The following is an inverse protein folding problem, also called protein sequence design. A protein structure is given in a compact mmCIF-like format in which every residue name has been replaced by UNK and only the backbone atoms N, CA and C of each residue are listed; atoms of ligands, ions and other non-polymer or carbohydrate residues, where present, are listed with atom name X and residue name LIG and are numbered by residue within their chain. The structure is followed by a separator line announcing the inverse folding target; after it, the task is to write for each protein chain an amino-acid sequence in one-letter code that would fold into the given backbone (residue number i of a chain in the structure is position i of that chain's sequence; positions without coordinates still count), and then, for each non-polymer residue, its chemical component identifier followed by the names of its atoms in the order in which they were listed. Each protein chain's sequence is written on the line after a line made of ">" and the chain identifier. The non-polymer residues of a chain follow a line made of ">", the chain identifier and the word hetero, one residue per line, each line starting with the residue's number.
data_IF_165145151338
#
_entry.id   IF_165145151338
#
_cell.length_a   1.000
_cell.length_b   1.000
_cell.length_c   1.000
_cell.angle_alpha   90.00
_cell.angle_beta   90.00
_cell.angle_gamma   90.00
#
_symmetry.space_group_name_H-M   'P 1'
#
loop_
_entity.id
_entity.type
_entity.pdbx_description
1 polymer ?
#
# COMPACT_ATOMS: atom_id res chain seq x y z
N UNK A 1 71.32 -14.55 57.15
CA UNK A 1 71.00 -13.30 55.91
C UNK A 1 69.52 -14.60 55.24
N UNK A 2 68.17 -13.78 55.58
CA UNK A 2 67.37 -14.20 55.01
C UNK A 2 66.94 -13.52 53.55
N UNK A 3 66.53 -14.35 52.32
CA UNK A 3 65.96 -14.15 51.72
C UNK A 3 64.54 -13.94 51.36
N UNK A 4 63.58 -12.87 51.11
CA UNK A 4 62.13 -13.28 51.38
C UNK A 4 61.88 -13.39 50.20
N UNK A 5 60.97 -14.01 49.55
CA UNK A 5 60.55 -14.84 48.43
C UNK A 5 59.11 -13.79 48.27
N UNK A 6 59.38 -12.94 47.19
CA UNK A 6 57.99 -12.04 46.79
C UNK A 6 57.15 -12.89 46.49
N UNK A 7 55.91 -13.48 46.39
CA UNK A 7 54.43 -14.14 45.77
C UNK A 7 54.23 -13.19 44.70
N UNK A 8 54.27 -13.41 43.59
CA UNK A 8 52.64 -12.39 42.94
C UNK A 8 51.71 -13.37 42.47
N UNK A 9 50.85 -12.62 43.10
CA UNK A 9 49.74 -13.56 42.98
C UNK A 9 48.67 -13.06 41.57
N UNK A 10 48.74 -14.31 40.50
CA UNK A 10 47.57 -13.67 39.50
C UNK A 10 46.09 -13.65 39.58
N UNK A 11 46.29 -12.38 39.64
CA UNK A 11 44.22 -12.07 39.55
C UNK A 11 43.95 -12.29 38.51
N UNK A 12 43.06 -13.23 37.86
CA UNK A 12 42.63 -13.47 37.00
C UNK A 12 40.99 -13.04 36.60
N UNK A 13 40.87 -11.69 35.93
CA UNK A 13 39.93 -10.80 35.72
C UNK A 13 39.40 -11.97 34.98
N UNK A 14 37.79 -12.63 35.42
CA UNK A 14 37.36 -13.36 34.47
C UNK A 14 36.27 -12.00 34.48
N UNK A 15 36.52 -11.72 32.71
CA UNK A 15 35.65 -10.70 31.97
C UNK A 15 34.06 -11.55 31.70
N UNK A 16 32.97 -11.69 32.02
CA UNK A 16 31.67 -11.86 32.09
C UNK A 16 31.34 -11.17 30.80
N UNK A 17 30.98 -11.57 29.43
CA UNK A 17 30.49 -11.63 27.95
C UNK A 17 29.01 -11.80 28.22
N UNK A 18 28.03 -10.67 29.04
CA UNK A 18 26.80 -10.54 29.23
C UNK A 18 26.80 -10.05 27.73
N UNK A 19 26.02 -11.71 26.94
CA UNK A 19 25.23 -11.71 25.53
C UNK A 19 24.42 -11.41 25.96
N UNK A 20 23.86 -10.29 25.46
CA UNK A 20 22.37 -10.16 25.46
C UNK A 20 21.89 -10.30 23.77
N UNK A 21 20.39 -10.67 23.97
CA UNK A 21 20.07 -11.18 23.01
C UNK A 21 19.44 -10.31 21.88
N UNK A 22 19.97 -10.29 20.35
CA UNK A 22 19.34 -8.68 19.72
C UNK A 22 18.33 -9.69 19.18
N UNK A 23 17.12 -8.87 19.69
CA UNK A 23 16.04 -8.81 19.35
C UNK A 23 16.00 -8.04 17.81
N UNK A 24 16.21 -9.11 16.78
CA UNK A 24 16.00 -8.57 15.42
C UNK A 24 14.22 -8.83 15.36
N UNK A 25 13.71 -7.28 15.28
CA UNK A 25 12.61 -7.00 15.24
C UNK A 25 12.29 -7.34 13.17
N UNK A 26 11.81 -8.74 12.96
CA UNK A 26 11.49 -8.49 11.48
C UNK A 26 9.85 -7.33 11.18
N UNK A 27 10.72 -6.54 10.51
CA UNK A 27 9.53 -6.16 9.75
C UNK A 27 8.64 -6.75 9.00
N UNK A 28 7.37 -6.51 9.25
CA UNK A 28 6.32 -7.46 8.56
C UNK A 28 6.52 -6.64 7.31
N UNK A 29 6.33 -8.06 6.20
CA UNK A 29 6.09 -7.57 4.96
C UNK A 29 5.57 -6.49 4.73
N UNK A 30 5.55 -5.54 3.80
CA UNK A 30 5.17 -3.94 3.47
C UNK A 30 3.10 -4.95 2.67
N UNK A 31 2.45 -4.63 3.32
CA UNK A 31 0.72 -4.99 2.51
C UNK A 31 0.08 -3.66 2.00
N UNK A 32 -0.64 -3.61 0.79
CA UNK A 32 -1.23 -2.48 0.14
C UNK A 32 -2.17 -2.09 1.16
N UNK A 33 -2.61 -2.86 2.52
CA UNK A 33 -3.73 -1.91 3.35
C UNK A 33 -2.98 -0.87 3.76
N UNK A 34 -4.06 1.06 3.80
CA UNK A 34 -3.52 1.51 4.39
C UNK A 34 -4.60 2.69 3.22
N UNK A 35 -3.90 4.15 3.48
CA UNK A 35 -4.61 5.08 2.71
C UNK A 35 -3.90 5.80 1.78
N UNK A 36 -4.08 5.92 0.30
CA UNK A 36 -3.14 6.25 -0.94
C UNK A 36 -3.71 7.11 -1.37
N UNK A 37 -2.67 7.96 -1.85
CA UNK A 37 -3.16 9.27 -2.58
C UNK A 37 -3.09 8.94 -4.05
N UNK A 38 -4.10 9.21 -5.32
CA UNK A 38 -3.87 8.88 -6.46
C UNK A 38 -3.99 10.42 -7.14
N UNK A 39 -3.38 10.08 -8.02
CA UNK A 39 -2.47 10.95 -9.02
C UNK A 39 -3.35 11.05 -10.51
N UNK A 40 -3.47 12.42 -10.55
CA UNK A 40 -4.01 12.43 -11.90
C UNK A 40 -3.04 12.78 -13.11
N UNK A 41 -3.13 11.51 -14.26
CA UNK A 41 -2.09 11.18 -14.98
C UNK A 41 -2.08 12.38 -16.09
N UNK A 42 -2.42 13.09 -16.04
CA UNK A 42 -2.36 14.20 -17.15
C UNK A 42 -1.96 15.63 -16.70
N UNK A 43 -2.40 16.05 -15.29
CA UNK A 43 -1.68 17.40 -14.50
C UNK A 43 -0.64 16.77 -13.55
N UNK A 44 -0.52 15.77 -13.15
CA UNK A 44 0.42 15.23 -12.28
C UNK A 44 -0.49 15.75 -10.83
N UNK A 45 -1.33 16.18 -10.34
CA UNK A 45 -2.31 16.82 -9.20
C UNK A 45 -2.67 15.97 -8.33
N UNK A 46 -2.32 15.80 -7.40
CA UNK A 46 -3.26 14.64 -6.94
C UNK A 46 -4.84 15.02 -7.67
N UNK A 47 -6.00 13.74 -7.02
CA UNK A 47 -6.78 13.72 -7.29
C UNK A 47 -7.75 13.25 -6.18
N UNK A 48 -7.11 12.21 -5.61
CA UNK A 48 -8.03 12.08 -4.14
C UNK A 48 -7.32 11.16 -3.31
N UNK A 49 -8.12 10.31 -2.18
CA UNK A 49 -7.67 9.18 -1.36
C UNK A 49 -8.66 8.34 -1.47
N UNK A 50 -7.53 7.30 -1.59
CA UNK A 50 -8.52 5.72 -1.50
C UNK A 50 -7.64 4.69 -0.32
N UNK A 51 -8.62 4.63 0.50
CA UNK A 51 -8.62 3.37 1.95
C UNK A 51 -8.38 1.60 1.13
N UNK A 52 -7.34 1.53 1.14
CA UNK A 52 -6.93 -0.39 0.30
C UNK A 52 -7.49 -0.97 2.39
N UNK A 53 -8.76 -1.73 2.33
CA UNK A 53 -8.81 -2.28 3.25
C UNK A 53 -8.46 -3.93 2.92
N UNK A 54 -8.10 -5.35 3.88
CA UNK A 54 -8.67 -6.19 3.30
C UNK A 54 -9.59 -7.17 4.55
N UNK A 55 -10.45 -8.14 3.77
CA UNK A 55 -11.29 -9.07 4.39
C UNK A 55 -11.40 -10.20 3.79
N UNK A 56 -10.79 -11.12 4.86
CA UNK A 56 -10.91 -12.22 4.17
C UNK A 56 -9.96 -12.56 3.09
N UNK A 57 -8.30 -12.25 2.82
CA UNK A 57 -7.56 -12.36 2.40
C UNK A 57 -8.07 -11.88 0.98
N UNK A 58 -9.41 -11.00 0.83
CA UNK A 58 -9.59 -10.29 -0.13
C UNK A 58 -9.23 -8.51 -0.01
N UNK A 59 -9.15 -7.94 -1.24
CA UNK A 59 -8.19 -6.70 -0.91
C UNK A 59 -9.72 -5.66 -1.65
N UNK A 60 -9.92 -4.80 -1.55
CA UNK A 60 -10.92 -3.51 -1.60
C UNK A 60 -10.23 -2.51 -1.32
N UNK A 61 -10.66 -1.47 -2.33
CA UNK A 61 -10.32 0.06 -2.21
C UNK A 61 -11.86 0.70 -1.87
N UNK A 62 -11.83 2.16 -0.98
CA UNK A 62 -13.09 3.07 -1.06
C UNK A 62 -12.12 4.20 -0.96
N UNK A 63 -13.34 4.91 -1.67
CA UNK A 63 -13.07 6.42 -2.10
C UNK A 63 -13.09 7.46 -1.03
N UNK A 64 -12.39 8.00 0.01
CA UNK A 64 -11.86 8.28 0.54
C UNK A 64 -12.15 9.93 0.83
N UNK A 65 -11.68 10.27 -0.01
CA UNK A 65 -11.99 12.21 -0.11
C UNK A 65 -11.55 11.99 -1.92
N UNK A 66 -12.27 12.89 -1.98
CA UNK A 66 -11.73 13.75 -3.66
C UNK A 66 -11.04 15.17 -3.29
N UNK A 67 -10.21 15.28 -4.54
CA UNK A 67 -10.19 17.06 -4.02
C UNK A 67 -10.38 17.30 -5.93
N UNK A 68 -11.33 17.79 -5.78
CA UNK A 68 -12.11 18.63 -7.27
C UNK A 68 -10.79 19.74 -7.58
N UNK A 69 -10.52 20.38 -8.64
CA UNK A 69 -10.05 21.18 -9.57
C UNK A 69 -11.28 22.23 -9.97
N UNK A 70 -10.56 23.36 -9.56
CA UNK A 70 -11.28 24.36 -9.81
C UNK A 70 -11.90 24.85 -11.02
N UNK A 71 -13.34 24.41 -10.90
CA UNK A 71 -14.76 24.58 -11.96
C UNK A 71 -14.98 22.80 -12.12
N UNK A 72 -15.16 22.12 -11.26
CA UNK A 72 -15.28 20.71 -10.82
C UNK A 72 -16.64 20.63 -9.78
N UNK A 73 -17.60 19.68 -10.16
CA UNK A 73 -18.13 19.38 -8.97
C UNK A 73 -17.46 18.67 -8.38
N UNK A 74 -17.59 19.57 -6.70
CA UNK A 74 -17.23 19.26 -5.23
C UNK A 74 -17.78 18.10 -4.48
N UNK A 75 -19.31 17.58 -5.15
CA UNK A 75 -19.75 16.31 -4.92
C UNK A 75 -20.03 15.49 -6.27
N UNK A 76 -19.07 14.45 -6.97
CA UNK A 76 -19.48 14.11 -8.11
C UNK A 76 -20.27 13.03 -8.29
N UNK A 77 -21.21 12.58 -9.01
CA UNK A 77 -21.75 11.47 -8.89
C UNK A 77 -21.56 10.51 -10.02
N UNK A 78 -21.41 9.21 -9.89
CA UNK A 78 -21.23 8.51 -11.14
C UNK A 78 -22.47 8.38 -11.83
N UNK A 79 -22.32 9.53 -12.53
CA UNK A 79 -23.45 9.50 -13.71
C UNK A 79 -23.54 8.49 -15.51
N UNK A 80 -22.15 8.30 -15.18
CA UNK A 80 -21.69 6.86 -16.49
C UNK A 80 -21.83 5.56 -15.81
N UNK A 81 -22.07 5.21 -14.45
CA UNK A 81 -21.95 4.71 -14.03
C UNK A 81 -23.46 3.66 -14.17
N UNK A 82 -23.19 2.15 -14.50
CA UNK A 82 -24.21 1.41 -14.32
C UNK A 82 -24.75 0.59 -13.61
N UNK A 83 -26.04 -0.12 -13.45
CA UNK A 83 -26.43 -0.40 -12.22
C UNK A 83 -27.18 0.37 -10.98
N UNK A 84 -26.29 -0.28 -9.74
CA UNK A 84 -26.67 -0.14 -8.42
C UNK A 84 -25.77 1.26 -8.49
N UNK A 85 -24.64 1.34 -8.93
CA UNK A 85 -24.18 2.81 -8.79
C UNK A 85 -24.44 3.78 -10.01
N UNK A 86 -25.11 3.70 -10.72
CA UNK A 86 -25.78 4.98 -11.35
C UNK A 86 -26.04 6.01 -10.87
N UNK A 87 -25.86 7.20 -10.84
CA UNK A 87 -25.87 8.38 -9.93
C UNK A 87 -25.51 8.60 -8.60
N UNK A 88 -24.71 7.81 -8.26
CA UNK A 88 -24.49 7.10 -6.68
C UNK A 88 -23.41 8.16 -6.20
N UNK A 89 -23.11 9.01 -4.79
CA UNK A 89 -21.71 9.88 -4.97
C UNK A 89 -20.64 8.91 -4.99
N UNK A 90 -19.63 10.02 -5.67
CA UNK A 90 -18.21 8.93 -5.93
C UNK A 90 -17.66 8.83 -4.78
N UNK A 91 -17.88 9.80 -3.56
CA UNK A 91 -17.22 10.01 -2.47
C UNK A 91 -17.85 8.64 -1.55
N UNK A 92 -17.36 8.25 -0.69
CA UNK A 92 -17.38 6.58 -0.77
C UNK A 92 -17.93 5.34 -1.58
N UNK A 93 -17.59 5.06 -2.63
CA UNK A 93 -17.62 4.14 -3.67
C UNK A 93 -16.69 3.34 -3.39
N UNK A 94 -16.78 2.16 -3.46
CA UNK A 94 -15.91 1.41 -3.36
C UNK A 94 -15.65 1.24 -5.06
N UNK A 95 -14.22 1.39 -5.75
CA UNK A 95 -13.82 1.74 -6.86
C UNK A 95 -12.83 0.30 -7.36
N UNK A 96 -12.52 -0.43 -6.23
CA UNK A 96 -11.50 -1.20 -6.44
C UNK A 96 -12.09 -2.74 -5.62
N UNK A 97 -12.25 -4.33 -5.93
CA UNK A 97 -12.50 -4.65 -4.92
C UNK A 97 -12.46 -5.94 -5.74
N UNK A 98 -12.59 -7.41 -5.10
CA UNK A 98 -11.82 -8.57 -5.10
C UNK A 98 -10.22 -8.93 -6.00
N UNK A 99 -9.38 -8.46 -5.49
CA UNK A 99 -8.15 -8.53 -5.42
C UNK A 99 -7.63 -9.72 -4.22
N UNK A 100 -6.76 -10.58 -4.38
CA UNK A 100 -6.24 -11.74 -3.99
C UNK A 100 -4.70 -11.85 -4.03
N UNK A 101 -3.85 -12.15 -2.47
CA UNK A 101 -2.09 -11.79 -2.88
C UNK A 101 -1.66 -13.17 -3.62
N UNK A 102 -1.38 -13.30 -5.29
CA UNK A 102 -0.36 -13.75 -5.67
C UNK A 102 1.36 -14.09 -5.81
N UNK A 103 2.00 -14.50 -5.01
CA UNK A 103 3.34 -13.99 -5.17
C UNK A 103 3.15 -12.39 -4.27
N UNK A 104 4.05 -12.04 -5.16
CA UNK A 104 4.37 -10.05 -5.31
C UNK A 104 3.41 -9.37 -5.52
N UNK A 105 2.16 -9.85 -6.00
CA UNK A 105 1.08 -8.88 -6.77
C UNK A 105 -0.12 -9.65 -6.55
N UNK A 106 -0.89 -8.38 -6.44
CA UNK A 106 -2.75 -8.58 -6.01
C UNK A 106 -3.06 -8.63 -7.25
N UNK A 107 -3.63 -10.01 -7.36
CA UNK A 107 -4.50 -10.40 -9.11
C UNK A 107 -6.23 -10.38 -8.96
N UNK A 108 -6.74 -10.67 -9.88
CA UNK A 108 -7.75 -11.55 -9.91
C UNK A 108 -9.17 -10.38 -9.89
N UNK A 109 -8.75 -9.02 -9.39
CA UNK A 109 -9.82 -8.34 -9.14
C UNK A 109 -10.23 -7.66 -10.01
N UNK A 110 -10.83 -6.80 -9.85
CA UNK A 110 -11.65 -5.56 -10.74
C UNK A 110 -11.69 -3.49 -10.10
N UNK A 111 -11.41 -2.92 -11.13
CA UNK A 111 -11.84 -1.69 -10.73
C UNK A 111 -12.49 -0.81 -11.46
N UNK A 112 -13.22 0.36 -10.77
CA UNK A 112 -13.93 0.91 -11.62
C UNK A 112 -13.53 2.12 -11.93
N UNK A 113 -13.41 2.90 -12.87
CA UNK A 113 -13.35 4.25 -13.21
C UNK A 113 -14.64 5.60 -13.30
N UNK A 114 -14.78 5.90 -12.62
CA UNK A 114 -16.32 6.32 -12.19
C UNK A 114 -16.20 7.90 -12.94
N UNK A 115 -15.14 8.20 -13.56
CA UNK A 115 -15.51 9.02 -14.84
C UNK A 115 -15.88 8.71 -16.20
N UNK A 116 -15.63 7.65 -16.29
CA UNK A 116 -15.99 6.74 -17.31
C UNK A 116 -17.20 5.74 -17.35
N UNK A 117 -17.25 5.49 -16.17
CA UNK A 117 -18.44 4.18 -15.50
C UNK A 117 -17.61 2.97 -16.31
N UNK A 118 -16.71 2.72 -16.33
CA UNK A 118 -15.93 1.37 -16.70
C UNK A 118 -15.87 0.51 -15.88
N UNK A 119 -15.97 -0.82 -15.77
CA UNK A 119 -15.00 -1.70 -15.25
C UNK A 119 -13.88 -2.60 -15.81
N UNK A 120 -12.59 -2.44 -15.10
CA UNK A 120 -11.52 -2.99 -15.63
C UNK A 120 -10.88 -4.20 -15.13
N UNK A 121 -10.87 -4.79 -15.63
CA UNK A 121 -10.01 -5.80 -14.85
C UNK A 121 -8.76 -5.66 -14.03
N UNK A 122 -7.96 -5.81 -12.81
CA UNK A 122 -7.23 -5.01 -11.94
C UNK A 122 -6.31 -5.89 -11.38
N UNK A 123 -4.86 -5.10 -10.94
CA UNK A 123 -3.94 -6.04 -10.51
C UNK A 123 -3.50 -4.49 -9.60
N UNK A 124 -2.56 -5.19 -9.12
CA UNK A 124 -1.88 -4.04 -8.40
C UNK A 124 -0.63 -4.77 -7.43
N UNK A 125 0.67 -3.79 -7.24
CA UNK A 125 1.77 -4.32 -6.62
C UNK A 125 2.22 -3.26 -5.68
N UNK A 126 3.21 -3.65 -4.88
CA UNK A 126 3.63 -2.28 -3.86
C UNK A 126 4.98 -2.36 -4.48
N UNK A 127 5.83 -1.37 -5.12
CA UNK A 127 7.19 -0.74 -5.57
C UNK A 127 7.35 0.15 -4.28
N UNK A 128 8.75 0.88 -4.56
CA UNK A 128 9.65 1.51 -3.97
C UNK A 128 9.43 1.27 -1.91
N UNK A 129 9.74 -0.21 -1.61
CA UNK A 129 9.79 -0.54 -0.55
C UNK A 129 8.42 -0.43 0.26
N UNK A 130 7.27 -0.48 -0.45
CA UNK A 130 5.93 -0.14 -0.06
C UNK A 130 5.88 1.45 0.08
N UNK A 131 6.33 2.50 -0.24
CA UNK A 131 5.97 3.75 -0.37
C UNK A 131 5.12 3.95 -1.58
N UNK A 132 4.94 2.92 -2.59
CA UNK A 132 4.54 3.18 -3.87
C UNK A 132 3.45 2.16 -4.01
N UNK A 133 2.13 1.98 -4.52
CA UNK A 133 1.15 1.23 -5.29
C UNK A 133 0.91 1.06 -6.62
N UNK A 134 1.56 0.63 -7.85
CA UNK A 134 1.33 0.34 -8.84
C UNK A 134 -0.31 0.18 -9.44
N UNK A 135 -0.63 -0.02 -9.71
CA UNK A 135 -2.65 -0.16 -9.95
C UNK A 135 -2.57 0.15 -11.14
N UNK A 136 -2.74 -1.52 -12.07
CA UNK A 136 -3.06 -1.37 -13.34
C UNK A 136 -4.90 -1.86 -13.81
N UNK A 137 -5.55 -1.04 -14.34
CA UNK A 137 -6.49 -1.61 -15.18
C UNK A 137 -6.31 -1.82 -16.40
N UNK A 138 -7.36 -2.92 -16.56
CA UNK A 138 -6.72 -3.53 -18.44
C UNK A 138 -8.32 -4.58 -18.47
N UNK A 139 -8.31 -4.78 -20.06
CA UNK A 139 -9.46 -5.21 -20.91
C UNK A 139 -8.67 -6.36 -21.45
N UNK A 140 -9.48 -7.46 -21.14
CA UNK A 140 -9.05 -8.91 -21.60
C UNK A 140 -7.34 -9.23 -21.35
N UNK A 141 -6.17 -8.98 -21.82
CA UNK A 141 -4.75 -9.39 -21.41
C UNK A 141 -4.56 -8.29 -20.48
N UNK A 142 -3.36 -8.40 -19.53
CA UNK A 142 -2.65 -6.50 -19.12
C UNK A 142 -1.90 -6.23 -20.22
N UNK A 143 -1.68 -6.47 -20.86
CA UNK A 143 -0.83 -5.57 -22.34
C UNK A 143 -2.09 -4.73 -22.77
N UNK A 144 -2.95 -4.87 -22.46
CA UNK A 144 -3.95 -3.62 -23.07
C UNK A 144 -4.58 -2.78 -21.84
N UNK A 145 -3.65 -2.26 -21.16
CA UNK A 145 -4.12 -1.52 -19.97
C UNK A 145 -3.38 -0.37 -19.73
N UNK A 146 -3.70 0.67 -18.46
CA UNK A 146 -3.27 1.76 -18.07
C UNK A 146 -2.46 1.29 -16.72
N UNK A 147 -1.44 1.84 -16.21
CA UNK A 147 -0.84 1.52 -15.08
C UNK A 147 -0.72 3.03 -13.91
N UNK A 148 -1.58 3.24 -13.33
CA UNK A 148 -1.10 4.74 -12.56
C UNK A 148 -0.12 3.92 -10.95
N UNK A 149 0.34 5.25 -10.46
CA UNK A 149 1.64 5.29 -9.41
C UNK A 149 0.46 5.79 -8.21
N UNK A 150 -0.20 5.09 -7.12
CA UNK A 150 -0.42 5.65 -6.07
C UNK A 150 0.10 5.88 -5.03
N UNK A 151 0.59 7.47 -4.22
CA UNK A 151 1.47 6.91 -2.92
C UNK A 151 0.96 7.13 -1.85
N UNK A 152 1.82 6.56 -0.98
CA UNK A 152 1.45 5.88 0.58
C UNK A 152 0.97 7.38 1.36
N UNK A 153 -0.20 7.34 2.18
CA UNK A 153 -0.43 8.57 2.78
C UNK A 153 -0.39 8.46 4.31
N UNK A 154 -0.73 6.87 4.66
CA UNK A 154 -0.70 5.63 5.94
C UNK A 154 -0.24 4.48 5.52
#
# INVERSE_FOLDING_TARGET
>A
MAALKKSLGNLLLAAVYLCLPHITASAADPTPVGLWKTIDDNTSQPKGLVRISERNGQFEGKIERIFPKPGDDPAPKCDKCDGTRHNQPVLGMTMLWNLTKQGSEYQGGEILDPENGRIYRAKMKLIDGGKKLEVRGFIGFSLFGRSQVWLREE
#
